data_IF_253474741613
#
_entry.id   IF_253474741613
#
_cell.length_a   1.000
_cell.length_b   1.000
_cell.length_c   1.000
_cell.angle_alpha   90.00
_cell.angle_beta   90.00
_cell.angle_gamma   90.00
#
_symmetry.space_group_name_H-M   'P 1'
#
loop_
_entity.id
_entity.type
_entity.pdbx_description
1 polymer ?
#
# COMPACT_ATOMS: atom_id res chain seq x y z
N UNK A 1 4.14 -16.58 25.94
CA UNK A 1 4.86 -15.25 24.69
C UNK A 1 3.87 -15.63 23.50
N UNK A 2 3.10 -14.37 22.91
CA UNK A 2 2.59 -14.71 21.71
C UNK A 2 3.72 -15.19 20.57
N UNK A 3 3.51 -16.74 19.70
CA UNK A 3 3.78 -16.82 18.88
C UNK A 3 3.72 -16.16 17.51
N UNK A 4 3.82 -14.91 17.52
CA UNK A 4 4.04 -13.47 16.54
C UNK A 4 4.39 -14.47 14.91
N UNK A 5 5.78 -15.46 15.56
CA UNK A 5 6.19 -16.37 14.12
C UNK A 5 4.93 -16.66 13.04
N UNK A 6 3.95 -17.21 13.47
CA UNK A 6 2.89 -18.41 12.99
C UNK A 6 1.44 -17.68 12.30
N UNK A 7 1.83 -16.50 12.92
CA UNK A 7 0.23 -15.73 12.76
C UNK A 7 0.91 -14.35 11.82
N UNK A 8 -0.24 -15.12 10.55
CA UNK A 8 -0.25 -14.33 9.69
C UNK A 8 -0.44 -12.54 9.33
N UNK A 9 -1.22 -12.37 10.41
CA UNK A 9 -1.14 -10.96 11.03
C UNK A 9 -1.07 -10.07 11.68
N UNK A 10 0.53 -11.08 12.26
CA UNK A 10 1.74 -10.07 13.30
C UNK A 10 2.31 -8.99 12.41
N UNK A 11 2.82 -8.31 13.03
CA UNK A 11 3.23 -6.99 12.70
C UNK A 11 4.92 -7.59 11.83
N UNK A 12 5.02 -8.80 12.46
CA UNK A 12 6.51 -9.58 11.91
C UNK A 12 6.26 -9.83 10.36
N UNK A 13 5.04 -10.66 10.19
CA UNK A 13 4.61 -11.05 9.22
C UNK A 13 4.27 -10.11 8.01
N UNK A 14 3.98 -8.55 8.77
CA UNK A 14 3.75 -7.78 7.93
C UNK A 14 4.64 -7.36 7.40
N UNK A 15 6.01 -7.29 8.26
CA UNK A 15 7.23 -6.59 7.91
C UNK A 15 7.92 -7.86 6.89
N UNK A 16 7.90 -8.96 7.10
CA UNK A 16 8.36 -9.60 6.09
C UNK A 16 7.98 -9.49 4.63
N UNK A 17 6.59 -9.17 5.00
CA UNK A 17 6.21 -9.20 3.19
C UNK A 17 6.37 -7.74 2.40
N UNK A 18 6.80 -6.84 3.45
CA UNK A 18 7.11 -5.75 2.89
C UNK A 18 8.27 -5.44 2.24
N UNK A 19 9.33 -6.10 3.26
CA UNK A 19 10.73 -6.46 2.60
C UNK A 19 11.06 -7.64 1.21
N UNK A 20 9.90 -8.66 1.62
CA UNK A 20 10.11 -9.21 0.14
C UNK A 20 9.40 -8.17 -1.27
N UNK A 21 8.51 -7.83 -1.09
CA UNK A 21 8.24 -6.70 -1.86
C UNK A 21 9.19 -5.76 -2.34
N UNK A 22 9.46 -5.34 -1.60
CA UNK A 22 10.90 -4.47 -1.73
C UNK A 22 11.98 -4.61 -2.31
N UNK A 23 12.68 -5.97 -2.07
CA UNK A 23 13.54 -6.57 -2.69
C UNK A 23 12.88 -6.92 -4.04
N UNK A 24 12.19 -6.95 -3.91
CA UNK A 24 11.39 -7.68 -5.99
C UNK A 24 10.88 -6.67 -6.78
N UNK A 25 10.89 -5.41 -6.02
CA UNK A 25 10.47 -3.80 -6.77
C UNK A 25 11.32 -2.70 -6.85
N UNK A 26 11.86 -2.64 -8.42
CA UNK A 26 13.13 -1.60 -8.03
C UNK A 26 12.71 0.00 -7.68
N UNK A 27 10.89 -0.19 -8.30
CA UNK A 27 11.00 1.70 -8.02
C UNK A 27 10.76 1.84 -6.45
N UNK A 28 10.40 0.53 -5.30
CA UNK A 28 10.65 0.68 -3.73
C UNK A 28 12.01 0.79 -3.84
N UNK A 29 12.74 1.16 -4.44
CA UNK A 29 14.72 0.46 -4.15
C UNK A 29 15.04 1.95 -4.62
N UNK A 30 14.95 2.39 -5.75
CA UNK A 30 15.93 3.24 -6.62
C UNK A 30 14.77 4.34 -7.21
N UNK A 31 13.30 4.25 -7.12
CA UNK A 31 12.29 5.12 -7.60
C UNK A 31 12.06 6.38 -6.91
N UNK A 32 12.17 7.38 -7.76
CA UNK A 32 11.40 9.25 -6.96
C UNK A 32 10.31 8.82 -6.30
N UNK A 33 10.60 9.82 -5.49
CA UNK A 33 9.14 10.14 -5.22
C UNK A 33 8.66 11.07 -5.47
N UNK A 34 7.30 10.57 -6.59
CA UNK A 34 6.26 11.79 -7.25
C UNK A 34 4.94 11.77 -6.85
N UNK A 35 4.19 12.81 -7.47
CA UNK A 35 2.91 13.09 -7.33
C UNK A 35 2.27 12.83 -5.64
N UNK A 36 3.23 13.40 -4.52
CA UNK A 36 2.79 13.50 -3.21
C UNK A 36 1.77 14.58 -3.01
N UNK A 37 0.36 13.76 -2.24
CA UNK A 37 -0.82 14.45 -2.16
C UNK A 37 -1.18 14.10 -0.58
N UNK A 38 -2.04 14.81 0.31
CA UNK A 38 -2.51 14.53 1.32
C UNK A 38 -3.92 15.07 1.24
N UNK A 39 -4.72 14.40 1.06
CA UNK A 39 -6.28 14.53 1.45
C UNK A 39 -6.79 13.82 2.57
N UNK A 40 -7.21 15.15 3.70
CA UNK A 40 -7.86 14.61 4.92
C UNK A 40 -6.55 14.02 5.80
N UNK A 41 -6.60 13.16 5.92
CA UNK A 41 -5.90 11.88 6.94
C UNK A 41 -5.24 10.67 5.56
N UNK A 42 -5.20 11.35 4.60
CA UNK A 42 -4.93 10.31 3.49
C UNK A 42 -3.24 10.79 2.95
N UNK A 43 -2.35 10.28 2.74
CA UNK A 43 -1.41 11.06 2.28
C UNK A 43 -0.85 9.36 1.17
N UNK A 44 -1.01 9.73 -0.05
CA UNK A 44 -0.61 9.67 -1.17
C UNK A 44 1.02 9.78 -1.85
N UNK A 45 1.38 8.86 -2.49
CA UNK A 45 2.72 9.65 -3.38
C UNK A 45 2.57 8.26 -4.49
N UNK A 46 3.06 8.17 -5.00
CA UNK A 46 4.09 7.34 -6.02
C UNK A 46 5.70 6.91 -6.47
N UNK A 47 5.83 5.89 -6.65
CA UNK A 47 7.26 5.71 -6.98
C UNK A 47 7.47 5.40 -8.38
N UNK A 48 8.57 6.00 -8.26
CA UNK A 48 8.37 5.74 -10.54
C UNK A 48 10.14 5.02 -10.72
N UNK A 49 10.06 4.21 -11.35
CA UNK A 49 11.52 3.67 -11.77
C UNK A 49 11.59 3.12 -13.68
N UNK A 50 11.90 3.87 -14.37
CA UNK A 50 11.87 2.95 -16.09
C UNK A 50 10.21 2.88 -16.39
N UNK A 51 10.08 1.84 -16.25
CA UNK A 51 8.54 1.10 -16.84
C UNK A 51 8.06 1.04 -15.43
N UNK A 52 8.23 0.87 -14.04
CA UNK A 52 7.55 0.68 -13.04
C UNK A 52 7.34 1.78 -12.58
N UNK A 53 5.55 1.84 -12.31
CA UNK A 53 4.88 2.95 -11.62
C UNK A 53 3.97 2.22 -10.34
N UNK A 54 4.53 2.70 -8.88
CA UNK A 54 3.47 1.94 -7.78
C UNK A 54 3.30 2.95 -7.41
N UNK A 55 1.58 3.01 -7.03
CA UNK A 55 1.04 4.03 -5.73
C UNK A 55 0.91 3.17 -4.85
N UNK A 56 1.28 4.59 -3.63
CA UNK A 56 1.26 4.10 -2.42
C UNK A 56 0.29 5.48 -1.79
N UNK A 57 -1.05 4.62 -1.09
CA UNK A 57 -1.85 5.16 -0.14
C UNK A 57 -1.45 4.66 1.45
N UNK A 58 -1.28 5.89 2.27
CA UNK A 58 -1.53 5.62 3.47
C UNK A 58 -2.66 6.27 4.21
N UNK A 59 -3.84 5.85 4.94
CA UNK A 59 -4.72 6.15 5.79
C UNK A 59 -4.44 6.34 7.14
N UNK A 60 -3.52 7.28 7.58
CA UNK A 60 -3.44 7.71 8.99
C UNK A 60 -4.74 7.93 9.77
N UNK A 61 -5.64 8.05 9.84
CA UNK A 61 -7.01 8.39 10.20
C UNK A 61 -7.51 7.39 10.84
N UNK A 62 -8.45 7.45 11.68
CA UNK A 62 -9.40 6.45 12.39
C UNK A 62 -10.71 6.13 12.16
N UNK A 63 -11.01 7.12 10.26
CA UNK A 63 -12.26 6.74 9.78
C UNK A 63 -11.69 6.35 8.47
N UNK A 64 -12.63 5.13 7.49
CA UNK A 64 -12.26 5.00 6.38
C UNK A 64 -12.30 5.97 5.61
N UNK A 65 -11.97 5.99 4.69
CA UNK A 65 -11.06 6.97 3.49
C UNK A 65 -11.44 6.36 2.06
N UNK A 66 -11.70 7.68 1.34
CA UNK A 66 -11.76 7.11 -0.55
C UNK A 66 -10.52 7.72 -1.10
N UNK A 67 -10.35 7.13 -1.59
CA UNK A 67 -8.47 7.17 -2.33
C UNK A 67 -9.05 7.26 -3.89
N UNK A 68 -8.44 8.72 -4.83
CA UNK A 68 -8.58 8.76 -6.07
C UNK A 68 -7.34 7.70 -6.44
N UNK A 69 -7.16 7.23 -7.77
CA UNK A 69 -6.33 6.61 -8.25
C UNK A 69 -6.90 5.68 -9.93
N UNK A 70 -5.90 6.03 -10.72
CA UNK A 70 -5.86 4.77 -11.91
C UNK A 70 -5.94 3.41 -11.44
N UNK A 71 -6.86 3.08 -12.44
CA UNK A 71 -6.64 1.21 -12.09
C UNK A 71 -5.33 0.21 -11.90
N UNK A 72 -5.03 -0.10 -11.49
CA UNK A 72 -4.48 -1.04 -11.02
C UNK A 72 -4.49 -2.11 -10.13
N UNK A 73 -3.35 -2.80 -9.65
CA UNK A 73 -3.32 -4.55 -8.82
C UNK A 73 -2.55 -4.24 -7.77
N UNK A 74 -3.40 -4.26 -6.45
CA UNK A 74 -2.92 -4.42 -4.84
C UNK A 74 -1.88 -5.43 -4.78
N UNK A 75 -0.48 -4.82 -4.42
CA UNK A 75 0.18 -6.02 -4.49
C UNK A 75 0.57 -6.02 -3.04
N UNK A 76 0.08 -5.52 -1.74
CA UNK A 76 0.21 -5.47 -0.20
C UNK A 76 -0.93 -4.39 -0.51
N UNK A 77 -1.55 -4.64 1.27
CA UNK A 77 -2.30 -4.02 2.18
C UNK A 77 -1.73 -4.54 3.42
N UNK A 78 -2.14 -3.44 4.22
CA UNK A 78 -1.18 -3.57 5.93
C UNK A 78 -2.21 -4.33 6.91
N UNK A 79 -3.54 -4.35 6.49
CA UNK A 79 -4.42 -4.92 6.59
C UNK A 79 -5.02 -6.28 6.26
N UNK A 80 -4.12 -7.56 6.85
CA UNK A 80 -4.45 -8.87 6.43
C UNK A 80 -5.81 -9.54 5.87
N UNK A 81 -7.00 -8.49 6.44
CA UNK A 81 -8.11 -9.06 6.13
C UNK A 81 -8.42 -8.53 4.67
N UNK A 82 -8.19 -7.68 4.15
CA UNK A 82 -8.21 -7.15 2.80
C UNK A 82 -8.18 -8.06 1.67
N UNK A 83 -8.70 -8.57 0.90
CA UNK A 83 -8.73 -9.07 -0.40
C UNK A 83 -7.92 -8.74 -1.40
N UNK A 84 -7.36 -9.31 -2.31
CA UNK A 84 -6.45 -8.73 -3.22
C UNK A 84 -7.36 -8.28 -4.27
N UNK A 85 -8.09 -7.10 -4.31
CA UNK A 85 -8.82 -5.94 -4.98
C UNK A 85 -8.09 -5.56 -6.02
N UNK A 86 -8.39 -5.70 -6.84
CA UNK A 86 -7.84 -4.13 -7.86
C UNK A 86 -8.21 -2.87 -7.40
N UNK A 87 -7.33 -1.64 -7.83
CA UNK A 87 -7.98 -0.64 -7.86
C UNK A 87 -8.84 -0.39 -8.65
N UNK A 88 -9.48 0.24 -8.87
CA UNK A 88 -10.51 1.01 -10.15
C UNK A 88 -10.01 2.34 -10.13
N UNK A 89 -10.34 2.55 -11.15
CA UNK A 89 -10.31 4.19 -11.77
C UNK A 89 -11.27 5.00 -10.87
N UNK A 90 -10.72 6.06 -10.46
CA UNK A 90 -11.13 7.00 -9.60
C UNK A 90 -11.33 6.56 -7.88
N UNK A 91 -12.45 6.19 -7.28
CA UNK A 91 -12.50 6.39 -5.87
C UNK A 91 -12.16 5.02 -5.57
N UNK A 92 -11.43 4.73 -4.76
CA UNK A 92 -11.10 3.46 -3.50
C UNK A 92 -11.13 3.55 -2.54
N UNK A 93 -11.75 2.36 -1.80
CA UNK A 93 -11.93 2.67 -0.38
C UNK A 93 -10.77 2.06 0.13
N UNK A 94 -9.90 2.81 1.83
CA UNK A 94 -9.16 2.64 2.33
C UNK A 94 -9.73 2.55 3.53
N UNK A 95 -9.61 1.58 4.31
CA UNK A 95 -9.23 1.49 5.62
C UNK A 95 -9.20 2.12 6.98
N UNK A 96 -9.83 2.93 7.43
CA UNK A 96 -8.69 3.15 8.77
C UNK A 96 -7.73 2.59 9.69
N UNK A 97 -5.83 3.54 9.31
CA UNK A 97 -5.13 2.87 9.90
C UNK A 97 -4.72 2.03 8.56
N UNK A 98 -5.18 1.84 7.44
CA UNK A 98 -4.73 0.88 6.32
C UNK A 98 -3.59 1.79 5.60
N UNK A 99 -2.86 0.74 5.04
CA UNK A 99 -1.90 1.72 3.85
C UNK A 99 -1.91 0.16 2.49
N UNK A 100 -1.67 0.90 1.20
CA UNK A 100 -1.87 -0.07 0.07
C UNK A 100 -0.85 -0.08 -0.61
N UNK A 101 -0.44 -1.06 -1.17
CA UNK A 101 0.63 -0.46 -2.51
C UNK A 101 0.15 -1.08 -3.53
N UNK A 102 -0.23 -0.47 -4.33
CA UNK A 102 -0.11 -1.15 -5.90
C UNK A 102 0.75 -1.17 -7.24
N UNK A 103 0.97 -1.45 -8.13
CA UNK A 103 1.09 -1.52 -9.42
C UNK A 103 -0.25 -0.63 -10.79
N UNK A 104 0.42 0.16 -10.66
CA UNK A 104 -0.35 1.15 -11.94
C UNK A 104 0.18 0.63 -13.32
#
# INVERSE_FOLDING_TARGET
MRDQDRDASSMLSLYRRLLTLRRNNAALVHGTIENVAANGNVLTDERHYHHQRLFIALNIGVEDAAVQTHAGVVLLSTLAARNPEALVEDANRLAAGDALIASL
#
